data_IF_714150089939
#
_entry.id   IF_714150089939
#
_cell.length_a   1.000
_cell.length_b   1.000
_cell.length_c   1.000
_cell.angle_alpha   90.00
_cell.angle_beta   90.00
_cell.angle_gamma   90.00
#
_symmetry.space_group_name_H-M   'P 1'
#
loop_
_entity.id
_entity.type
_entity.pdbx_description
1 polymer ?
#
# COMPACT_ATOMS: atom_id res chain seq x y z
N UNK A 1 -16.19 14.19 2.74
CA UNK A 1 -15.98 12.85 3.18
C UNK A 1 -14.59 12.59 2.13
N UNK A 2 -12.89 12.08 2.73
CA UNK A 2 -12.75 11.61 2.04
C UNK A 2 -11.77 10.79 2.05
N UNK A 3 -11.34 10.70 0.05
CA UNK A 3 -11.77 9.08 -0.28
C UNK A 3 -10.20 9.09 -0.99
N UNK A 4 -10.16 7.65 -1.32
CA UNK A 4 -9.06 7.56 -1.73
C UNK A 4 -8.39 8.18 -3.27
N UNK A 5 -8.99 8.43 -3.53
CA UNK A 5 -8.48 9.30 -4.74
C UNK A 5 -8.37 10.66 -4.52
N UNK A 6 -8.88 11.35 -3.72
CA UNK A 6 -8.46 12.28 -2.58
C UNK A 6 -7.14 12.41 -1.90
N UNK A 7 -6.79 11.18 -1.43
CA UNK A 7 -5.17 10.64 -0.61
C UNK A 7 -4.36 10.85 -1.67
N UNK A 8 -5.06 10.16 -2.94
CA UNK A 8 -3.72 10.12 -4.34
C UNK A 8 -3.91 11.39 -5.04
N UNK A 9 -4.26 12.42 -4.74
CA UNK A 9 -4.24 13.44 -4.94
C UNK A 9 -3.21 14.58 -4.44
N UNK A 10 -3.39 14.01 -3.38
CA UNK A 10 -2.47 15.03 -2.66
C UNK A 10 -0.96 14.09 -2.45
N UNK A 11 -1.03 13.25 -2.29
CA UNK A 11 0.55 12.38 -2.21
C UNK A 11 1.16 11.93 -3.19
N UNK A 12 0.43 11.94 -4.98
CA UNK A 12 0.91 11.40 -5.75
C UNK A 12 0.71 10.13 -6.43
N UNK A 13 0.81 9.95 -7.59
CA UNK A 13 0.55 8.84 -8.30
C UNK A 13 1.54 7.43 -8.54
N UNK A 14 3.14 7.78 -8.05
CA UNK A 14 4.29 7.18 -8.26
C UNK A 14 3.99 6.20 -7.84
N UNK A 15 4.11 4.99 -8.76
CA UNK A 15 3.51 3.27 -8.10
C UNK A 15 4.93 2.79 -8.78
N UNK A 16 5.72 1.83 -8.00
CA UNK A 16 6.93 1.39 -7.52
C UNK A 16 6.69 -0.35 -7.76
N UNK A 17 6.71 -1.44 -8.78
CA UNK A 17 6.43 -2.40 -9.20
C UNK A 17 7.55 -3.01 -9.51
N UNK A 18 7.74 -4.13 -9.38
CA UNK A 18 8.57 -5.23 -9.70
C UNK A 18 7.94 -6.58 -10.31
N UNK A 19 8.73 -7.22 -11.36
CA UNK A 19 8.29 -8.17 -12.01
C UNK A 19 8.23 -9.80 -10.89
N UNK A 20 7.39 -10.93 -11.24
CA UNK A 20 7.74 -12.15 -10.47
C UNK A 20 8.71 -12.51 -10.97
N UNK A 21 9.28 -12.41 -11.80
CA UNK A 21 10.90 -12.80 -12.53
C UNK A 21 11.73 -12.21 -12.08
N UNK A 22 11.50 -10.81 -11.04
CA UNK A 22 12.89 -10.34 -10.68
C UNK A 22 12.95 -10.96 -9.04
N UNK A 23 14.48 -10.94 -8.69
CA UNK A 23 14.97 -11.75 -7.83
C UNK A 23 14.13 -10.77 -6.27
N UNK A 24 14.21 -11.76 -5.19
CA UNK A 24 13.89 -10.62 -4.18
C UNK A 24 14.86 -9.77 -3.57
N UNK A 25 16.00 -10.10 -3.97
CA UNK A 25 17.22 -8.82 -3.47
C UNK A 25 17.20 -7.81 -4.21
N UNK A 26 16.77 -7.93 -5.55
CA UNK A 26 16.60 -6.47 -6.29
C UNK A 26 15.23 -5.88 -5.61
N UNK A 27 14.28 -6.69 -5.04
CA UNK A 27 12.84 -6.03 -4.76
C UNK A 27 13.25 -4.93 -3.39
N UNK A 28 14.10 -5.59 -2.63
CA UNK A 28 14.76 -5.56 -1.39
C UNK A 28 15.50 -3.93 -1.64
N UNK A 29 16.13 -3.88 -2.62
CA UNK A 29 17.10 -2.94 -3.04
C UNK A 29 16.39 -1.95 -3.71
N UNK A 30 15.08 -2.00 -4.18
CA UNK A 30 14.12 -0.87 -4.92
C UNK A 30 12.92 -0.29 -3.76
N UNK A 31 12.70 -1.43 -2.53
CA UNK A 31 12.22 -0.97 -1.10
C UNK A 31 13.14 -0.10 -0.84
N UNK A 32 14.21 0.20 -0.19
CA UNK A 32 15.13 0.68 0.34
C UNK A 32 15.42 2.23 -0.43
N UNK A 33 15.76 1.87 -1.85
CA UNK A 33 15.97 3.13 -2.61
C UNK A 33 14.50 4.38 -2.50
N UNK A 34 13.68 3.72 -2.51
CA UNK A 34 12.43 4.86 -2.68
C UNK A 34 11.87 4.33 -1.29
N UNK A 35 12.38 3.94 -0.63
CA UNK A 35 11.66 4.30 1.29
C UNK A 35 10.41 3.58 1.63
N UNK A 36 10.13 2.52 0.54
CA UNK A 36 8.95 1.71 1.19
C UNK A 36 9.12 0.44 1.78
N UNK A 37 8.17 -0.35 2.61
CA UNK A 37 8.11 -1.61 3.05
C UNK A 37 7.57 -2.49 2.25
N UNK A 38 6.61 -2.20 1.46
CA UNK A 38 6.06 -3.35 0.00
C UNK A 38 6.16 -2.69 -1.61
N UNK A 39 6.11 -3.17 -2.23
CA UNK A 39 5.83 -3.50 -3.64
C UNK A 39 5.03 -4.35 -3.96
N UNK A 40 4.39 -3.58 -4.95
CA UNK A 40 3.32 -4.68 -5.96
C UNK A 40 3.97 -5.11 -7.17
N UNK A 41 3.77 -6.30 -7.47
CA UNK A 41 4.14 -7.74 -8.41
C UNK A 41 3.16 -7.01 -9.52
N UNK A 42 3.57 -6.79 -10.62
CA UNK A 42 2.88 -6.63 -11.64
C UNK A 42 3.71 -7.57 -12.86
N UNK A 43 2.55 -8.07 -14.17
CA UNK A 43 3.00 -8.69 -15.15
C UNK A 43 2.64 -8.04 -16.34
N UNK A 44 3.19 -7.54 -16.91
CA UNK A 44 2.77 -6.58 -17.99
C UNK A 44 2.11 -5.57 -16.96
N UNK A 45 0.13 -4.94 -17.54
CA UNK A 45 -0.62 -4.73 -16.90
C UNK A 45 -1.46 -4.91 -15.77
N UNK A 46 -0.69 -6.37 -15.46
CA UNK A 46 -1.74 -7.15 -14.91
C UNK A 46 -0.74 -6.88 -13.10
N UNK A 47 -1.61 -7.03 -11.80
CA UNK A 47 -1.38 -7.19 -10.69
C UNK A 47 -1.52 -8.09 -10.33
N UNK A 48 -0.31 -9.03 -9.91
CA UNK A 48 -0.15 -10.57 -9.47
C UNK A 48 -0.03 -10.76 -8.03
N UNK A 49 0.66 -9.75 -7.44
CA UNK A 49 1.03 -9.88 -6.16
C UNK A 49 1.17 -8.52 -5.71
N UNK A 50 1.78 -9.06 -4.38
CA UNK A 50 1.97 -8.07 -3.09
C UNK A 50 3.57 -8.96 -2.68
N UNK A 51 4.90 -7.94 -2.25
CA UNK A 51 5.78 -8.64 -1.83
C UNK A 51 6.52 -7.26 -1.05
N UNK A 52 6.95 -7.99 0.43
CA UNK A 52 6.68 -7.03 1.55
C UNK A 52 8.42 -7.59 2.27
N UNK A 53 8.65 -6.43 2.75
CA UNK A 53 10.46 -7.19 3.89
C UNK A 53 10.06 -8.02 4.85
N UNK A 54 8.36 -8.01 5.63
CA UNK A 54 8.06 -8.99 6.24
C UNK A 54 7.80 -10.50 5.56
N UNK A 55 7.31 -10.38 4.02
CA UNK A 55 7.53 -11.87 3.39
C UNK A 55 8.94 -11.96 3.54
N UNK A 56 10.08 -11.13 2.97
CA UNK A 56 11.40 -11.54 3.01
C UNK A 56 11.84 -11.99 3.97
N UNK A 57 11.41 -11.33 5.30
CA UNK A 57 11.98 -11.91 6.49
C UNK A 57 11.31 -13.55 7.18
N UNK A 58 10.33 -13.37 6.67
CA UNK A 58 9.46 -15.26 7.03
C UNK A 58 9.69 -15.98 6.30
N UNK A 59 9.62 -15.86 4.91
CA UNK A 59 9.51 -16.88 4.25
C UNK A 59 11.07 -16.97 3.09
N UNK A 60 12.41 -16.26 3.21
CA UNK A 60 13.16 -16.48 2.90
C UNK A 60 14.40 -16.42 4.24
N UNK A 61 14.67 -15.19 4.79
CA UNK A 61 15.86 -15.29 5.71
C UNK A 61 15.91 -16.55 6.36
N UNK A 62 14.79 -16.56 7.44
CA UNK A 62 14.23 -17.30 8.37
C UNK A 62 14.16 -18.85 8.11
N UNK A 63 13.85 -19.14 6.43
CA UNK A 63 14.02 -20.46 6.10
C UNK A 63 15.35 -20.62 5.55
N UNK A 64 16.24 -19.98 5.61
CA UNK A 64 18.09 -20.60 5.61
C UNK A 64 18.22 -20.31 3.72
N UNK A 65 16.82 -19.51 3.37
CA UNK A 65 17.21 -18.83 2.30
C UNK A 65 17.96 -17.73 1.88
N UNK A 66 18.40 -17.06 0.44
CA UNK A 66 19.18 -16.33 0.11
C UNK A 66 18.23 -15.44 -0.61
N UNK A 67 18.28 -13.99 -0.57
CA UNK A 67 17.49 -13.46 -1.71
C UNK A 67 17.82 -13.06 -2.80
N UNK A 68 19.43 -13.70 -2.99
CA UNK A 68 19.66 -13.45 -4.26
C UNK A 68 19.31 -14.85 -5.37
N UNK A 69 19.07 -15.97 -4.63
CA UNK A 69 18.71 -17.04 -5.89
C UNK A 69 17.33 -17.36 -5.51
N UNK A 70 16.13 -16.14 -4.60
CA UNK A 70 14.84 -16.37 -4.26
C UNK A 70 14.06 -15.31 -5.59
N UNK A 71 13.11 -16.32 -6.46
CA UNK A 71 12.92 -14.71 -7.42
C UNK A 71 11.38 -14.64 -6.11
N UNK A 72 11.09 -13.28 -6.86
CA UNK A 72 9.44 -12.68 -5.89
C UNK A 72 8.23 -13.58 -5.63
N UNK A 73 8.25 -14.28 -7.68
CA UNK A 73 7.17 -14.61 -7.06
C UNK A 73 7.24 -16.43 -6.07
N UNK A 74 7.97 -16.40 -5.57
CA UNK A 74 7.95 -17.66 -4.79
C UNK A 74 7.43 -17.27 -3.13
N UNK A 75 8.14 -16.01 -3.03
CA UNK A 75 7.50 -15.41 -1.97
C UNK A 75 6.14 -14.82 -2.26
N UNK A 76 5.80 -13.89 -2.83
CA UNK A 76 4.71 -12.86 -3.46
C UNK A 76 3.56 -13.36 -2.45
N UNK A 77 2.86 -12.58 -1.58
CA UNK A 77 1.51 -12.64 -1.80
C UNK A 77 0.43 -12.62 -2.66
N UNK A 78 -0.68 -13.61 -3.05
CA UNK A 78 -0.90 -14.11 -4.61
C UNK A 78 -2.25 -13.16 -4.35
N UNK A 79 -3.05 -13.20 -3.12
CA UNK A 79 -4.43 -12.51 -3.02
C UNK A 79 -3.96 -11.57 -2.36
N UNK A 80 -4.50 -10.25 -3.56
CA UNK A 80 -4.27 -8.57 -3.31
C UNK A 80 -5.82 -8.10 -3.23
N UNK A 81 -5.61 -7.67 -2.02
CA UNK A 81 -7.15 -6.98 -2.04
C UNK A 81 -7.00 -5.75 -2.19
N UNK A 82 -7.87 -5.05 -2.68
CA UNK A 82 -7.66 -3.76 -3.92
C UNK A 82 -8.48 -3.12 -3.49
N UNK A 83 -8.33 -1.50 -3.69
CA UNK A 83 -10.08 -1.12 -2.98
C UNK A 83 -10.20 -0.18 -4.93
N UNK A 84 -11.40 0.67 -4.98
CA UNK A 84 -11.79 1.46 -5.88
C UNK A 84 -11.73 2.88 -5.06
N UNK A 85 -11.02 3.68 -6.47
CA UNK A 85 -10.89 5.31 -6.15
C UNK A 85 -11.49 6.13 -5.41
N UNK A 86 -13.21 5.82 -4.97
CA UNK A 86 -14.13 6.11 -4.12
C UNK A 86 -14.46 5.98 -2.58
N UNK A 87 -13.97 4.91 -2.66
CA UNK A 87 -14.01 4.17 -0.97
C UNK A 87 -12.91 5.10 -0.10
N UNK A 88 -13.80 5.52 1.14
CA UNK A 88 -13.34 6.58 2.02
C UNK A 88 -12.35 5.97 2.77
N UNK A 89 -11.41 7.04 3.47
CA UNK A 89 -10.67 6.71 4.40
C UNK A 89 -10.95 5.83 5.18
N UNK A 90 -12.10 6.00 5.80
CA UNK A 90 -12.65 4.54 7.27
C UNK A 90 -12.42 3.55 6.75
N UNK A 91 -13.71 3.45 5.23
CA UNK A 91 -13.47 2.06 4.83
C UNK A 91 -12.37 1.45 4.33
N UNK A 92 -11.29 2.02 4.27
CA UNK A 92 -9.51 1.90 4.16
C UNK A 92 -9.53 1.55 4.98
N UNK A 93 -9.52 1.86 6.02
CA UNK A 93 -8.88 1.65 7.42
C UNK A 93 -9.46 0.36 7.41
N UNK A 94 -10.47 0.02 7.44
CA UNK A 94 -11.41 -1.12 8.36
C UNK A 94 -10.86 -2.31 7.33
N UNK A 95 -10.39 -2.04 5.72
CA UNK A 95 -10.07 -3.04 4.88
C UNK A 95 -8.64 -3.53 5.49
N UNK A 96 -7.80 -2.90 5.95
CA UNK A 96 -6.56 -2.87 6.16
C UNK A 96 -6.61 -4.09 7.59
N UNK A 97 -7.19 -3.44 9.03
CA UNK A 97 -7.71 -3.59 10.00
C UNK A 97 -8.05 -5.44 9.97
N UNK A 98 -8.69 -5.49 9.60
CA UNK A 98 -9.81 -6.52 9.17
C UNK A 98 -8.86 -7.72 8.43
N UNK A 99 -8.12 -7.02 7.51
CA UNK A 99 -6.93 -8.00 6.64
C UNK A 99 -6.06 -8.14 7.27
N UNK A 100 -5.29 -7.14 8.44
CA UNK A 100 -3.99 -7.26 9.01
C UNK A 100 -2.90 -6.85 7.70
N UNK A 101 -3.48 -5.90 6.63
CA UNK A 101 -2.52 -5.40 5.92
C UNK A 101 -2.17 -3.49 5.56
N UNK A 102 -1.14 -3.20 5.17
CA UNK A 102 -0.78 -2.08 5.37
C UNK A 102 -0.55 -1.45 4.27
N UNK A 103 -0.65 -1.76 3.21
CA UNK A 103 -0.82 -1.32 2.00
C UNK A 103 -2.07 -1.74 0.79
N UNK A 104 -2.89 -0.92 0.52
CA UNK A 104 -3.43 -1.10 -0.88
C UNK A 104 -3.35 -0.76 -2.25
N UNK A 105 -3.61 -1.17 -2.93
CA UNK A 105 -3.74 -0.68 -4.58
C UNK A 105 -4.97 -0.66 -4.60
N UNK A 106 -4.97 0.36 -5.19
CA UNK A 106 -6.24 1.33 -5.80
C UNK A 106 -6.63 1.06 -7.46
N UNK A 107 -7.49 0.19 -7.66
CA UNK A 107 -8.00 -0.36 -8.77
C UNK A 107 -8.98 0.50 -9.37
N UNK A 108 -8.80 0.82 -10.70
CA UNK A 108 -10.37 1.37 -11.51
C UNK A 108 -10.17 0.66 -12.91
N UNK A 109 -10.84 0.41 -13.45
CA UNK A 109 -11.23 -0.86 -14.70
C UNK A 109 -10.71 -1.33 -15.02
N UNK A 110 -9.86 -2.41 -13.75
CA UNK A 110 -9.08 -3.61 -13.98
C UNK A 110 -7.80 -2.83 -14.26
N UNK A 111 -7.53 -1.61 -13.95
CA UNK A 111 -5.83 -1.11 -13.97
C UNK A 111 -5.63 -0.05 -12.67
N UNK A 112 -4.08 -0.51 -12.31
CA UNK A 112 -3.61 0.17 -11.30
C UNK A 112 -3.25 1.61 -11.11
N UNK A 113 -4.44 2.52 -10.82
CA UNK A 113 -4.02 3.76 -10.19
C UNK A 113 -3.07 4.48 -8.95
N UNK A 114 -2.83 3.80 -7.85
CA UNK A 114 -2.04 4.16 -6.84
C UNK A 114 -1.72 3.13 -5.91
N UNK A 115 -1.34 3.40 -5.37
CA UNK A 115 -0.90 2.81 -3.86
C UNK A 115 -1.53 3.70 -2.34
N UNK A 116 -1.70 2.91 -1.65
CA UNK A 116 -2.52 3.57 -0.25
C UNK A 116 -1.68 2.94 0.80
N UNK A 117 -0.59 3.24 1.61
CA UNK A 117 -0.01 3.22 2.43
C UNK A 117 -0.93 3.37 4.10
N UNK A 118 -0.68 2.33 5.10
CA UNK A 118 -1.68 2.29 6.29
C UNK A 118 -1.45 4.40 6.87
N UNK A 119 -0.36 4.64 6.93
CA UNK A 119 0.35 5.90 7.23
C UNK A 119 -0.40 6.64 5.77
N UNK A 120 -0.83 6.64 4.97
CA UNK A 120 -1.36 8.06 4.35
C UNK A 120 -2.78 7.90 4.52
N UNK A 121 -3.55 6.86 5.22
CA UNK A 121 -4.85 6.82 5.74
C UNK A 121 -4.90 7.18 7.02
N UNK A 122 -4.45 6.60 7.78
CA UNK A 122 -4.32 7.56 9.29
C UNK A 122 -4.14 8.84 9.13
N UNK A 123 -2.79 9.69 8.70
CA UNK A 123 -2.54 11.04 8.41
C UNK A 123 -3.52 11.42 8.34
N UNK A 124 -4.18 10.97 7.23
CA UNK A 124 -5.80 11.80 6.29
C UNK A 124 -6.92 11.99 7.49
N UNK A 125 -7.19 10.55 8.59
CA UNK A 125 -7.77 10.81 9.36
C UNK A 125 -7.40 11.70 10.53
N UNK A 126 -6.71 11.74 10.99
CA UNK A 126 -5.94 12.66 12.00
C UNK A 126 -6.65 14.27 11.28
N UNK A 127 -5.77 14.90 10.35
CA UNK A 127 -5.98 15.71 9.91
C UNK A 127 -7.75 16.27 9.34
N UNK A 128 -8.65 15.44 9.13
CA UNK A 128 -9.85 15.18 9.21
C UNK A 128 -10.50 16.00 10.79
N UNK A 129 -10.39 14.76 11.62
CA UNK A 129 -10.35 14.92 13.14
C UNK A 129 -10.12 16.86 13.82
N UNK A 130 -8.80 17.29 13.04
CA UNK A 130 -8.54 18.28 13.38
C UNK A 130 -8.97 19.17 13.59
N UNK A 131 -10.13 19.55 11.89
CA UNK A 131 -10.55 20.51 11.34
C UNK A 131 -11.99 20.25 11.72
N UNK A 132 -12.14 19.46 12.11
CA UNK A 132 -13.20 19.37 12.78
C UNK A 132 -13.36 19.86 13.89
N UNK A 133 -12.83 19.77 15.05
CA UNK A 133 -12.33 20.14 16.14
C UNK A 133 -12.15 21.49 16.33
N UNK A 134 -11.11 21.82 15.27
CA UNK A 134 -11.25 23.22 14.94
C UNK A 134 -12.41 23.66 14.46
N UNK A 135 -13.46 23.32 13.65
CA UNK A 135 -14.83 24.04 13.25
C UNK A 135 -15.75 23.87 14.67
N UNK A 136 -15.71 23.20 15.29
CA UNK A 136 -16.89 23.02 16.75
C UNK A 136 -16.03 24.29 17.46
N UNK A 137 -14.98 24.55 18.02
CA UNK A 137 -14.50 25.87 18.26
C UNK A 137 -14.30 26.77 17.71
N UNK A 138 -14.44 27.00 16.53
CA UNK A 138 -15.29 28.02 16.50
C UNK A 138 -16.83 28.49 16.28
N UNK A 139 -17.13 27.25 16.46
CA UNK A 139 -18.75 27.61 16.47
C UNK A 139 -18.92 27.91 18.17
N UNK A 140 -18.53 27.47 19.04
CA UNK A 140 -18.47 27.62 20.64
C UNK A 140 -18.45 29.29 20.70
N UNK A 141 -17.22 29.67 20.05
CA UNK A 141 -16.69 31.64 20.17
C UNK A 141 -17.76 31.68 19.67
N UNK A 142 -18.19 31.67 18.69
CA UNK A 142 -19.66 32.63 17.89
C UNK A 142 -20.75 32.64 18.29
#
# INVERSE_FOLDING_TARGET
MITAQNILEIKGKDIWTVSPEDTVFDALRLMARVDVGALLVTEGDQLVGVISERDYARKVILLGKTSKETLVKEIMTKKVISIHPMQTCEECMDIMTKNKIRHLPVMMGGKLVGVLSIGDVVKNIIYKQREKIKDLSIGRII
#
